data_IF_639821271271
#
_entry.id   IF_639821271271
#
_cell.length_a   1.000
_cell.length_b   1.000
_cell.length_c   1.000
_cell.angle_alpha   90.00
_cell.angle_beta   90.00
_cell.angle_gamma   90.00
#
_symmetry.space_group_name_H-M   'P 1'
#
loop_
_entity.id
_entity.type
_entity.pdbx_description
1 polymer ?
#
# COMPACT_ATOMS: atom_id res chain seq x y z
N UNK A 1 24.99 -18.30 46.78
CA UNK A 1 23.81 -16.96 46.21
C UNK A 1 23.74 -17.85 44.95
N UNK A 2 22.85 -18.66 44.80
CA UNK A 2 22.84 -19.26 43.18
C UNK A 2 21.71 -18.42 42.42
N UNK A 3 22.41 -17.65 41.24
CA UNK A 3 21.40 -17.57 40.74
C UNK A 3 20.78 -18.12 40.02
N UNK A 4 19.66 -18.58 40.46
CA UNK A 4 18.50 -19.75 39.27
C UNK A 4 18.37 -18.68 38.10
N UNK A 5 18.63 -18.71 36.94
CA UNK A 5 18.45 -18.36 35.33
C UNK A 5 17.03 -19.42 35.22
N UNK A 6 16.13 -18.46 35.46
CA UNK A 6 14.61 -19.06 35.17
C UNK A 6 15.09 -19.16 33.54
N UNK A 7 15.11 -20.20 33.05
CA UNK A 7 15.36 -20.54 31.33
C UNK A 7 13.81 -20.34 31.23
N UNK A 8 13.18 -19.56 30.13
CA UNK A 8 11.87 -19.63 29.87
C UNK A 8 11.44 -21.00 29.43
N UNK A 9 10.42 -21.49 30.49
CA UNK A 9 10.05 -22.52 30.00
C UNK A 9 9.38 -22.74 28.77
N UNK A 10 9.71 -22.96 27.33
CA UNK A 10 8.94 -23.38 26.10
C UNK A 10 7.63 -24.14 25.96
N UNK A 11 6.71 -24.12 25.67
CA UNK A 11 5.72 -25.26 25.36
C UNK A 11 5.00 -25.04 24.26
N UNK A 12 4.33 -26.42 23.97
CA UNK A 12 3.74 -26.08 22.64
C UNK A 12 2.67 -26.44 22.48
N UNK A 13 1.95 -25.53 22.15
CA UNK A 13 0.47 -25.12 22.18
C UNK A 13 0.20 -25.94 20.22
N UNK A 14 -1.13 -26.78 20.94
CA UNK A 14 -1.43 -27.22 19.13
C UNK A 14 -3.63 -27.24 19.80
N UNK A 15 -3.72 -27.47 18.50
CA UNK A 15 -5.48 -27.03 18.91
C UNK A 15 -5.95 -26.84 17.57
N UNK A 16 -7.18 -26.44 17.14
CA UNK A 16 -8.04 -26.63 15.74
C UNK A 16 -8.22 -25.24 16.08
N UNK A 17 -8.00 -24.46 14.52
CA UNK A 17 -8.50 -22.74 14.46
C UNK A 17 -9.68 -22.85 13.52
N UNK A 18 -11.17 -23.08 13.91
CA UNK A 18 -12.19 -23.10 12.60
C UNK A 18 -12.33 -21.29 12.64
N UNK A 19 -13.57 -21.56 11.26
CA UNK A 19 -13.85 -20.01 11.19
C UNK A 19 -15.48 -20.18 11.29
N UNK A 20 -16.40 -18.98 11.99
CA UNK A 20 -17.25 -19.28 11.60
C UNK A 20 -18.49 -19.33 10.68
N UNK A 21 -17.58 -19.29 9.21
CA UNK A 21 -18.15 -19.41 7.53
C UNK A 21 -16.82 -19.25 6.77
N UNK A 22 -16.50 -20.10 6.10
CA UNK A 22 -15.38 -20.26 5.25
C UNK A 22 -15.67 -19.54 3.88
N UNK A 23 -15.08 -18.36 3.54
CA UNK A 23 -15.02 -17.46 2.30
C UNK A 23 -14.00 -17.41 1.21
N UNK A 24 -13.82 -17.37 0.20
CA UNK A 24 -12.99 -17.29 -0.72
C UNK A 24 -11.76 -16.55 0.27
N UNK A 25 -10.36 -17.31 -0.04
CA UNK A 25 -9.63 -16.20 0.67
C UNK A 25 -9.45 -16.16 2.23
N UNK A 26 -10.13 -16.95 3.08
CA UNK A 26 -10.21 -17.34 4.39
C UNK A 26 -8.85 -18.20 4.56
N UNK A 27 -7.75 -17.81 5.71
CA UNK A 27 -6.76 -18.39 5.58
C UNK A 27 -6.43 -17.79 7.20
N UNK A 28 -6.92 -18.76 8.50
CA UNK A 28 -6.36 -18.60 9.45
C UNK A 28 -5.45 -18.51 9.93
N UNK A 29 -4.69 -17.61 10.83
CA UNK A 29 -2.92 -17.78 10.91
C UNK A 29 -3.08 -17.58 12.39
N UNK A 30 -2.07 -18.32 12.98
CA UNK A 30 -1.45 -17.99 14.72
C UNK A 30 -0.17 -17.19 14.39
N UNK A 31 0.36 -15.75 15.42
CA UNK A 31 1.02 -15.24 15.43
C UNK A 31 1.65 -15.17 16.64
N UNK A 32 2.65 -15.22 17.26
CA UNK A 32 3.33 -14.74 18.63
C UNK A 32 3.84 -13.26 18.85
N UNK A 33 3.14 -13.21 19.70
CA UNK A 33 3.63 -11.68 20.34
C UNK A 33 3.45 -10.57 19.01
N UNK A 34 2.67 -10.49 18.41
CA UNK A 34 2.41 -9.78 17.23
C UNK A 34 3.35 -9.11 16.37
N UNK A 35 4.71 -10.24 16.47
CA UNK A 35 6.09 -9.56 15.96
C UNK A 35 6.23 -9.16 14.83
N UNK A 36 5.74 -9.88 13.55
CA UNK A 36 5.21 -8.99 12.46
C UNK A 36 4.48 -7.82 12.21
N UNK A 37 3.84 -7.07 13.15
CA UNK A 37 2.93 -6.26 13.20
C UNK A 37 4.18 -4.72 14.02
N UNK A 38 4.77 -5.63 14.81
CA UNK A 38 6.12 -4.43 15.85
C UNK A 38 7.33 -4.49 14.85
N UNK A 39 7.35 -5.59 14.22
CA UNK A 39 9.13 -5.57 13.55
C UNK A 39 8.67 -4.58 12.26
N UNK A 40 7.48 -4.51 11.21
CA UNK A 40 6.73 -3.50 10.25
C UNK A 40 6.64 -2.53 10.71
N UNK A 41 6.17 -1.56 11.87
CA UNK A 41 5.67 -0.42 12.17
C UNK A 41 7.01 0.18 12.68
N UNK A 42 8.19 -0.87 13.58
CA UNK A 42 9.36 -0.02 14.22
C UNK A 42 10.44 0.18 12.92
N UNK A 43 10.66 -1.04 12.25
CA UNK A 43 11.51 -0.45 11.16
C UNK A 43 11.30 -0.33 9.73
N UNK A 44 10.03 -0.45 9.14
CA UNK A 44 9.98 0.22 7.70
C UNK A 44 9.12 0.82 7.58
N UNK A 45 8.46 1.99 8.54
CA UNK A 45 8.20 3.08 8.38
C UNK A 45 9.01 3.99 6.93
N UNK A 46 8.42 5.22 6.71
CA UNK A 46 9.39 6.06 5.39
C UNK A 46 10.66 6.17 6.08
N UNK A 47 11.52 5.57 5.10
CA UNK A 47 12.99 5.17 5.49
C UNK A 47 13.49 7.10 5.31
N UNK A 48 14.69 7.64 5.99
CA UNK A 48 14.97 8.83 5.58
C UNK A 48 16.80 8.61 4.44
N UNK A 49 16.45 9.33 3.88
CA UNK A 49 17.33 10.32 2.39
C UNK A 49 19.23 9.22 2.94
N UNK A 50 19.82 8.44 2.68
CA UNK A 50 21.02 7.97 2.99
C UNK A 50 20.96 6.74 4.05
N UNK A 51 19.98 6.29 4.44
CA UNK A 51 19.44 5.10 5.45
C UNK A 51 19.00 3.26 4.60
N UNK A 52 19.65 3.79 2.96
CA UNK A 52 19.33 2.46 2.66
C UNK A 52 19.76 1.62 2.24
N UNK A 53 21.15 1.40 3.06
CA UNK A 53 21.71 0.10 3.28
C UNK A 53 21.13 -0.43 4.82
N UNK A 54 20.88 0.01 6.01
CA UNK A 54 19.84 -0.35 7.25
C UNK A 54 18.22 -0.52 6.27
N UNK A 55 18.06 0.71 5.54
CA UNK A 55 16.42 -0.56 4.67
C UNK A 55 16.26 -1.40 4.37
N UNK A 56 17.41 -1.48 3.85
CA UNK A 56 17.37 -3.17 2.60
C UNK A 56 17.51 -4.36 4.07
N UNK A 57 18.61 -4.04 5.13
CA UNK A 57 18.70 -5.32 5.73
C UNK A 57 17.58 -5.42 6.43
N UNK A 58 16.90 -4.42 7.44
CA UNK A 58 15.78 -4.19 7.78
C UNK A 58 14.62 -4.90 6.94
N UNK A 59 14.24 -5.15 5.68
CA UNK A 59 13.47 -4.85 4.74
C UNK A 59 13.59 -7.11 4.46
N UNK A 60 14.67 -7.45 4.44
CA UNK A 60 15.39 -8.32 4.33
C UNK A 60 14.76 -9.51 5.13
N UNK A 61 15.30 -9.12 6.84
CA UNK A 61 14.92 -9.49 7.86
C UNK A 61 13.24 -9.80 7.97
N UNK A 62 12.54 -8.48 7.62
CA UNK A 62 10.90 -8.96 7.60
C UNK A 62 10.38 -9.73 6.98
N UNK A 63 11.05 -10.08 5.52
CA UNK A 63 10.53 -11.18 4.41
C UNK A 63 10.49 -12.07 5.32
N UNK A 64 11.61 -12.46 5.90
CA UNK A 64 12.32 -14.36 6.65
C UNK A 64 11.25 -13.92 7.58
N UNK A 65 11.23 -12.93 8.32
CA UNK A 65 10.05 -13.28 9.65
C UNK A 65 9.28 -13.73 9.17
N UNK A 66 8.37 -13.05 8.49
CA UNK A 66 6.90 -13.41 7.59
C UNK A 66 6.88 -15.01 7.03
N UNK A 67 7.64 -15.20 6.86
CA UNK A 67 7.93 -17.10 6.51
C UNK A 67 8.35 -17.87 7.63
N UNK A 68 8.63 -17.12 8.64
CA UNK A 68 9.56 -17.87 9.94
C UNK A 68 8.07 -18.80 10.64
N UNK A 69 8.34 -19.73 10.62
CA UNK A 69 7.31 -21.31 11.47
C UNK A 69 7.43 -21.02 12.96
N UNK A 70 8.84 -20.28 13.64
CA UNK A 70 8.61 -20.18 14.85
C UNK A 70 7.86 -18.74 15.28
N UNK A 71 7.58 -18.29 14.69
CA UNK A 71 6.61 -16.99 15.13
C UNK A 71 5.24 -17.63 14.22
N UNK A 72 4.84 -17.91 13.17
CA UNK A 72 4.17 -18.11 12.49
C UNK A 72 4.02 -19.89 12.29
N UNK A 73 2.35 -19.57 12.68
CA UNK A 73 1.97 -21.41 12.47
C UNK A 73 0.67 -21.19 11.86
N UNK A 74 0.30 -22.09 10.87
CA UNK A 74 -1.07 -22.04 9.70
C UNK A 74 -1.70 -23.17 10.36
N UNK A 75 -3.18 -23.48 10.27
CA UNK A 75 -3.78 -24.67 10.16
C UNK A 75 -3.76 -25.26 9.24
N UNK A 76 -3.16 -26.72 9.06
CA UNK A 76 -3.73 -28.02 8.22
C UNK A 76 -4.91 -28.01 7.33
N UNK A 77 -5.52 -28.43 6.44
CA UNK A 77 -6.85 -29.24 5.96
C UNK A 77 -7.78 -29.51 6.62
N UNK A 78 -6.90 -30.16 8.17
CA UNK A 78 -8.25 -30.26 9.27
C UNK A 78 -8.14 -29.87 10.37
N UNK A 79 -7.72 -28.31 9.99
CA UNK A 79 -7.89 -27.31 10.99
C UNK A 79 -7.21 -27.26 12.34
N UNK A 80 -6.28 -28.16 12.23
CA UNK A 80 -5.02 -28.20 13.45
C UNK A 80 -3.88 -27.66 12.90
N UNK A 81 -3.29 -26.91 14.36
CA UNK A 81 -2.01 -26.08 14.34
C UNK A 81 -1.21 -26.03 15.57
N UNK A 82 -0.24 -26.14 15.35
CA UNK A 82 1.14 -26.49 16.49
C UNK A 82 1.83 -24.99 16.51
N UNK A 83 1.71 -24.91 17.54
CA UNK A 83 3.31 -23.53 17.85
C UNK A 83 4.20 -23.83 19.08
N UNK A 84 5.01 -23.05 18.84
CA UNK A 84 5.77 -23.34 20.42
C UNK A 84 6.47 -22.07 20.93
N UNK A 85 5.91 -21.57 21.85
CA UNK A 85 5.64 -20.41 22.70
C UNK A 85 6.31 -20.24 24.62
N UNK A 86 7.09 -19.62 24.76
CA UNK A 86 6.52 -19.23 26.17
C UNK A 86 5.27 -18.89 26.91
N UNK A 87 5.68 -19.41 28.39
CA UNK A 87 4.42 -19.09 29.34
C UNK A 87 3.64 -17.67 29.29
N UNK A 88 4.64 -16.48 29.23
CA UNK A 88 4.35 -15.51 29.48
C UNK A 88 4.02 -14.64 27.56
N UNK A 89 4.16 -15.25 26.82
CA UNK A 89 3.73 -14.90 25.43
C UNK A 89 2.30 -15.00 25.39
N UNK A 90 1.38 -14.41 24.04
CA UNK A 90 0.30 -14.52 23.77
C UNK A 90 0.26 -14.84 22.26
N UNK A 91 -0.90 -15.51 21.95
CA UNK A 91 -1.18 -16.40 20.96
C UNK A 91 -1.92 -15.32 19.88
N UNK A 92 -1.87 -14.76 18.83
CA UNK A 92 -2.76 -13.66 17.98
C UNK A 92 -3.62 -14.74 16.98
N UNK A 93 -5.11 -14.90 17.03
CA UNK A 93 -5.54 -15.73 15.92
C UNK A 93 -6.16 -15.04 15.09
N UNK A 94 -6.29 -14.71 13.65
CA UNK A 94 -6.47 -14.36 12.62
C UNK A 94 -7.27 -14.89 11.44
N UNK A 95 -7.82 -14.08 10.86
CA UNK A 95 -7.94 -14.25 9.48
C UNK A 95 -8.60 -12.95 9.08
N UNK A 96 -9.20 -13.25 7.39
CA UNK A 96 -9.73 -12.44 6.33
C UNK A 96 -11.65 -12.41 6.97
N UNK A 97 -11.48 -10.96 6.76
CA UNK A 97 -12.77 -10.35 7.66
C UNK A 97 -13.58 -11.55 9.06
N UNK A 98 -12.64 -11.96 9.73
CA UNK A 98 -12.86 -12.34 11.13
C UNK A 98 -12.39 -11.38 12.40
N UNK A 99 -13.19 -11.89 13.08
CA UNK A 99 -12.87 -10.88 14.68
C UNK A 99 -11.51 -11.55 15.10
N UNK A 100 -10.62 -10.58 15.42
CA UNK A 100 -8.96 -11.07 15.95
C UNK A 100 -9.07 -11.79 17.72
N UNK A 101 -8.66 -12.49 18.05
CA UNK A 101 -8.17 -13.37 19.03
C UNK A 101 -7.25 -13.01 19.49
N UNK A 102 -6.88 -12.52 21.06
CA UNK A 102 -5.77 -12.82 21.23
C UNK A 102 -5.62 -13.51 22.29
N UNK A 103 -4.56 -13.99 22.99
CA UNK A 103 -4.99 -15.33 24.02
C UNK A 103 -3.61 -15.32 24.66
N UNK A 104 -3.39 -15.80 26.09
CA UNK A 104 -2.14 -16.02 26.92
C UNK A 104 -1.97 -17.18 26.50
N UNK A 105 -0.25 -17.61 26.59
CA UNK A 105 -0.13 -19.22 26.51
C UNK A 105 -0.37 -20.07 27.66
N UNK A 106 -0.21 -19.12 28.54
CA UNK A 106 -0.07 -19.21 30.20
C UNK A 106 -2.03 -20.32 30.26
N UNK A 107 -2.84 -19.26 29.36
CA UNK A 107 -3.96 -19.84 29.47
C UNK A 107 -4.35 -20.69 28.81
N UNK A 108 -3.67 -20.65 27.18
CA UNK A 108 -4.08 -22.11 26.52
C UNK A 108 -3.44 -23.21 27.44
N UNK A 109 -2.45 -23.38 27.29
CA UNK A 109 -1.64 -24.67 28.10
C UNK A 109 -2.57 -25.41 29.20
N UNK A 110 -3.57 -24.72 30.30
CA UNK A 110 -4.55 -25.10 31.23
C UNK A 110 -5.75 -25.87 30.74
N UNK A 111 -6.36 -25.58 29.27
CA UNK A 111 -6.86 -26.42 28.56
C UNK A 111 -6.76 -27.52 28.30
N UNK A 112 -7.60 -28.53 28.42
CA UNK A 112 -7.37 -29.85 28.19
C UNK A 112 -7.67 -30.15 26.57
N UNK A 113 -8.20 -29.08 26.20
CA UNK A 113 -8.63 -28.75 24.61
C UNK A 113 -8.17 -27.57 24.23
N UNK A 114 -7.42 -27.19 22.94
CA UNK A 114 -7.89 -25.70 22.49
C UNK A 114 -8.19 -25.57 21.41
N UNK A 115 -10.01 -25.37 21.62
CA UNK A 115 -9.79 -25.21 20.30
C UNK A 115 -10.86 -23.70 20.13
N UNK A 116 -10.41 -22.95 19.09
CA UNK A 116 -10.85 -21.44 19.12
C UNK A 116 -11.30 -21.31 17.34
N UNK A 117 -12.53 -20.78 17.87
CA UNK A 117 -13.52 -20.78 16.30
C UNK A 117 -13.63 -18.73 16.35
N UNK A 118 -12.71 -18.48 15.04
CA UNK A 118 -12.69 -17.03 14.91
C UNK A 118 -14.09 -16.35 14.15
N UNK A 119 -15.27 -16.13 14.47
CA UNK A 119 -16.47 -14.97 14.38
C UNK A 119 -16.69 -14.13 13.31
N UNK A 120 -17.16 -14.44 12.08
CA UNK A 120 -17.18 -13.34 11.28
C UNK A 120 -17.51 -11.74 11.76
N UNK A 121 -16.94 -10.79 11.11
CA UNK A 121 -17.14 -9.40 11.47
C UNK A 121 -18.32 -9.04 10.73
N UNK A 122 -19.34 -8.04 11.26
CA UNK A 122 -20.74 -7.73 10.92
C UNK A 122 -20.31 -7.16 9.62
N UNK A 123 -21.25 -7.01 8.53
CA UNK A 123 -21.04 -6.40 7.01
C UNK A 123 -22.54 -5.99 6.84
N UNK A 124 -22.22 -4.91 5.86
CA UNK A 124 -23.29 -4.24 5.24
C UNK A 124 -23.92 -5.01 3.87
N UNK A 125 -25.40 -4.82 3.14
CA UNK A 125 -25.38 -5.02 2.27
C UNK A 125 -24.44 -4.66 0.96
N UNK A 126 -24.31 -4.84 -0.09
CA UNK A 126 -23.32 -3.67 -1.18
C UNK A 126 -24.34 -2.95 -1.86
N UNK A 127 -24.52 -2.21 -2.14
CA UNK A 127 -25.17 -1.12 -3.04
C UNK A 127 -24.05 -0.76 -4.06
N UNK A 128 -25.02 -1.15 -5.29
CA UNK A 128 -24.09 -0.89 -6.22
C UNK A 128 -24.26 0.85 -7.04
N UNK A 129 -23.81 1.73 -7.72
CA UNK A 129 -23.65 2.79 -8.54
C UNK A 129 -23.77 2.63 -9.93
N UNK A 130 -24.92 2.57 -10.55
CA UNK A 130 -25.39 2.01 -11.88
C UNK A 130 -24.77 3.57 -12.75
N UNK A 131 -24.73 4.25 -12.17
CA UNK A 131 -23.90 6.13 -12.80
C UNK A 131 -22.63 5.94 -13.31
N UNK A 132 -22.56 6.39 -14.63
CA UNK A 132 -21.04 6.54 -15.37
C UNK A 132 -20.51 7.45 -13.87
N UNK A 133 -18.71 7.88 -14.19
CA UNK A 133 -18.10 8.97 -13.46
C UNK A 133 -18.59 9.78 -13.77
N UNK A 134 -19.36 11.06 -12.47
CA UNK A 134 -19.95 12.06 -13.26
C UNK A 134 -18.96 13.50 -13.67
N UNK A 135 -17.49 12.63 -13.19
CA UNK A 135 -16.49 14.21 -13.53
C UNK A 135 -15.52 14.08 -13.35
N UNK A 136 -14.01 14.55 -13.93
CA UNK A 136 -12.92 14.29 -13.05
C UNK A 136 -11.97 15.64 -13.03
N UNK A 137 -11.07 15.33 -12.34
CA UNK A 137 -10.68 16.27 -11.81
C UNK A 137 -8.88 16.31 -11.88
N UNK A 138 -8.03 16.61 -12.39
CA UNK A 138 -6.26 16.51 -12.46
C UNK A 138 -5.80 17.82 -11.83
N UNK A 139 -4.70 17.38 -11.16
CA UNK A 139 -4.15 18.07 -10.38
C UNK A 139 -2.48 17.98 -9.81
N UNK A 140 -1.87 18.74 -10.03
CA UNK A 140 -0.42 18.85 -9.33
C UNK A 140 -0.80 19.36 -7.84
N UNK A 141 -0.59 18.34 -7.04
CA UNK A 141 -0.99 18.50 -5.61
C UNK A 141 0.59 18.15 -4.72
N UNK A 142 0.09 18.30 -3.12
CA UNK A 142 1.16 18.31 -1.70
C UNK A 142 0.77 17.50 -1.43
N UNK A 143 1.04 16.03 -0.61
CA UNK A 143 0.42 15.61 -0.05
C UNK A 143 0.34 15.89 1.43
N UNK A 144 -1.05 16.04 2.03
CA UNK A 144 -1.55 16.32 3.43
C UNK A 144 -1.12 15.08 4.25
N UNK A 145 -1.82 14.29 3.84
CA UNK A 145 -1.97 12.98 4.33
C UNK A 145 -2.73 11.74 3.73
N UNK A 146 -1.95 10.34 4.18
CA UNK A 146 -2.80 9.58 3.67
C UNK A 146 -2.80 8.58 4.66
N UNK A 147 -4.25 7.86 4.92
CA UNK A 147 -4.23 7.00 6.09
C UNK A 147 -5.35 5.73 5.80
N UNK A 148 -4.57 4.42 6.21
CA UNK A 148 -5.13 3.87 6.15
C UNK A 148 -6.71 3.74 6.74
N UNK A 149 -7.51 3.59 6.20
CA UNK A 149 -9.18 3.20 6.11
C UNK A 149 -9.68 2.15 6.29
N UNK A 150 -10.90 1.73 7.45
CA UNK A 150 -11.32 0.57 7.62
C UNK A 150 -12.17 0.36 6.30
N UNK A 151 -11.88 -0.41 5.56
CA UNK A 151 -12.89 -0.71 4.77
C UNK A 151 -14.54 -1.18 5.29
N UNK A 152 -15.05 -0.70 3.86
CA UNK A 152 -16.65 -0.93 4.53
C UNK A 152 -16.78 -2.42 4.20
N UNK A 153 -17.04 -3.57 5.13
CA UNK A 153 -17.42 -5.22 4.91
C UNK A 153 -18.66 -5.19 4.39
N UNK A 154 -18.26 -5.63 3.25
CA UNK A 154 -19.89 -5.77 2.08
C UNK A 154 -20.06 -7.42 2.62
N UNK A 155 -21.87 -7.90 2.58
CA UNK A 155 -22.26 -9.15 3.10
C UNK A 155 -21.94 -10.38 1.42
N UNK A 156 -21.82 -9.78 0.69
CA UNK A 156 -21.88 -10.53 -0.91
C UNK A 156 -20.74 -10.19 -1.79
N UNK A 157 -19.63 -9.16 -1.04
CA UNK A 157 -18.67 -8.74 -1.93
C UNK A 157 -17.11 -9.43 -0.80
N UNK A 158 -16.27 -9.31 -1.90
CA UNK A 158 -14.76 -9.52 -1.06
C UNK A 158 -13.80 -7.99 -2.44
N UNK A 159 -13.66 -7.39 -1.31
CA UNK A 159 -12.45 -6.68 -1.98
C UNK A 159 -10.84 -6.96 -1.11
N UNK A 160 -10.09 -7.00 -2.58
CA UNK A 160 -8.76 -7.46 -2.41
C UNK A 160 -7.97 -5.86 -2.03
N UNK A 161 -8.71 -5.06 -2.22
CA UNK A 161 -8.19 -3.40 -1.96
C UNK A 161 -8.36 -3.30 -0.57
N UNK A 162 -7.37 -2.61 -0.22
CA UNK A 162 -7.07 -1.71 1.47
C UNK A 162 -7.71 -0.69 0.94
N UNK A 163 -8.69 -0.03 1.51
CA UNK A 163 -9.07 2.03 1.75
C UNK A 163 -8.38 2.61 2.53
N UNK A 164 -8.03 3.82 1.81
CA UNK A 164 -7.14 4.51 2.00
C UNK A 164 -8.07 6.30 2.26
N UNK A 165 -8.12 6.58 2.97
CA UNK A 165 -8.78 8.54 2.97
C UNK A 165 -7.29 9.20 3.08
N UNK A 166 -6.86 10.02 1.50
CA UNK A 166 -6.09 10.52 1.41
C UNK A 166 -7.08 12.42 1.17
N UNK A 167 -5.91 12.90 1.59
CA UNK A 167 -6.26 14.58 1.53
C UNK A 167 -4.68 15.38 0.96
N UNK A 168 -5.16 16.21 0.11
CA UNK A 168 -4.25 16.96 -0.58
C UNK A 168 -4.40 18.25 -0.79
N UNK A 169 -3.36 18.92 -0.61
CA UNK A 169 -3.37 20.68 -1.22
C UNK A 169 -3.21 20.85 -2.74
N UNK A 170 -3.84 21.62 -3.23
CA UNK A 170 -4.03 21.92 -4.54
C UNK A 170 -2.82 22.72 -5.03
N UNK A 171 -1.97 22.69 -5.33
CA UNK A 171 -1.15 23.46 -6.05
C UNK A 171 -1.42 23.90 -7.51
N UNK A 172 -1.35 23.06 -8.70
CA UNK A 172 -1.81 23.91 -10.21
C UNK A 172 -3.18 22.70 -10.15
N UNK A 173 -4.02 23.15 -10.43
CA UNK A 173 -5.51 22.33 -11.24
C UNK A 173 -4.98 22.54 -13.13
N UNK A 174 -5.04 21.40 -13.17
CA UNK A 174 -5.20 21.37 -14.66
C UNK A 174 -6.54 20.83 -15.43
N UNK A 175 -7.11 19.96 -14.88
CA UNK A 175 -8.85 19.77 -15.35
C UNK A 175 -9.69 19.72 -14.41
N UNK A 176 -11.18 20.38 -14.87
CA UNK A 176 -11.96 19.75 -14.00
C UNK A 176 -12.68 21.19 -12.91
N UNK A 177 -11.55 22.22 -13.17
CA UNK A 177 -11.99 23.29 -12.06
C UNK A 177 -12.79 23.42 -11.23
N UNK A 178 -11.92 22.58 -10.05
CA UNK A 178 -12.07 22.19 -8.67
C UNK A 178 -12.14 23.53 -7.92
N UNK A 179 -12.95 24.62 -7.08
CA UNK A 179 -12.78 24.99 -5.95
C UNK A 179 -12.17 25.23 -4.75
N UNK A 180 -12.16 24.02 -4.50
CA UNK A 180 -11.13 23.84 -3.24
C UNK A 180 -9.87 24.29 -3.38
N UNK A 181 -8.81 24.62 -2.38
CA UNK A 181 -7.50 24.89 -1.66
C UNK A 181 -6.85 23.15 -1.53
N UNK A 182 -7.50 22.32 -1.51
CA UNK A 182 -7.78 21.19 -1.27
C UNK A 182 -8.58 20.20 -1.38
N UNK A 183 -8.29 18.98 -1.30
CA UNK A 183 -9.08 17.29 -2.34
C UNK A 183 -8.86 16.62 -1.08
N UNK A 184 -10.05 16.15 -0.71
CA UNK A 184 -10.01 14.56 0.40
C UNK A 184 -10.89 13.50 -0.90
N UNK A 185 -10.59 12.32 -0.78
CA UNK A 185 -10.76 11.64 -1.63
C UNK A 185 -10.26 9.99 -1.30
N UNK A 186 -11.15 9.18 -1.52
CA UNK A 186 -10.96 8.17 -0.65
C UNK A 186 -9.87 6.73 -2.12
N UNK A 187 -8.99 6.49 -1.78
CA UNK A 187 -8.15 5.31 -2.99
C UNK A 187 -8.65 4.20 -2.26
N UNK A 188 -8.21 3.20 -3.33
CA UNK A 188 -8.55 1.65 -2.93
C UNK A 188 -7.10 0.89 -4.02
N UNK A 189 -6.18 0.27 -2.86
CA UNK A 189 -5.42 0.19 -3.63
C UNK A 189 -4.82 -1.97 -2.92
N UNK A 190 -4.81 -2.46 -4.29
CA UNK A 190 -4.62 -3.92 -3.59
C UNK A 190 -3.13 -4.30 -3.11
N UNK A 191 -2.26 -3.75 -3.67
CA UNK A 191 -0.42 -3.78 -2.76
C UNK A 191 -0.09 -3.62 -1.87
N UNK A 192 -0.95 -2.69 -1.14
CA UNK A 192 -0.38 -2.01 0.04
C UNK A 192 -0.97 -0.28 0.07
N UNK A 193 -0.44 0.22 0.72
CA UNK A 193 -0.51 1.86 0.69
C UNK A 193 -0.18 2.31 -0.44
N UNK A 194 -1.00 2.96 -1.29
CA UNK A 194 -1.03 3.52 -2.44
C UNK A 194 -0.01 4.27 -2.85
N UNK A 195 0.91 3.62 -4.22
CA UNK A 195 1.81 4.03 -4.30
C UNK A 195 2.19 5.91 -4.44
N UNK A 196 1.32 6.50 -5.19
CA UNK A 196 1.34 7.83 -4.95
C UNK A 196 1.76 8.40 -3.79
N UNK A 197 1.17 7.97 -2.52
CA UNK A 197 1.50 8.35 -1.19
C UNK A 197 2.80 8.86 -0.82
N UNK A 198 3.64 7.91 -1.81
CA UNK A 198 5.28 8.31 -1.00
C UNK A 198 5.95 9.41 -1.44
N UNK A 199 5.42 9.81 -2.30
CA UNK A 199 5.98 11.38 -2.88
C UNK A 199 5.08 12.82 -2.31
N UNK A 200 5.80 12.90 -1.97
CA UNK A 200 5.18 14.84 -1.17
C UNK A 200 4.45 15.39 -2.36
N UNK A 201 5.13 15.46 -4.01
CA UNK A 201 3.99 16.06 -4.87
C UNK A 201 3.67 15.28 -6.15
N UNK A 202 2.90 15.22 -6.10
CA UNK A 202 1.55 13.94 -7.29
C UNK A 202 1.11 14.44 -8.30
N UNK A 203 1.13 13.72 -9.27
CA UNK A 203 0.00 14.48 -9.97
C UNK A 203 -0.93 13.50 -10.14
N UNK A 204 -2.28 14.16 -9.56
CA UNK A 204 -3.24 13.14 -9.11
C UNK A 204 -4.89 13.39 -9.86
N UNK A 205 -5.12 11.91 -10.14
CA UNK A 205 -6.46 11.49 -10.91
C UNK A 205 -7.54 11.33 -10.18
N UNK A 206 -8.45 12.19 -9.94
CA UNK A 206 -9.61 12.31 -8.84
C UNK A 206 -10.80 12.27 -9.45
N UNK A 207 -11.83 11.05 -9.66
CA UNK A 207 -12.70 11.04 -10.25
C UNK A 207 -13.83 11.22 -9.13
N UNK A 208 -15.40 11.64 -9.74
CA UNK A 208 -16.55 11.89 -8.91
C UNK A 208 -17.33 10.93 -9.50
N UNK A 209 -17.90 9.73 -8.77
CA UNK A 209 -18.97 8.81 -8.83
C UNK A 209 -19.75 8.61 -7.47
N UNK A 210 -20.97 8.86 -7.50
CA UNK A 210 -22.38 8.52 -6.62
C UNK A 210 -21.46 9.56 -5.58
N UNK A 211 -21.82 11.31 -6.64
CA UNK A 211 -21.46 11.76 -5.06
C UNK A 211 -19.98 12.24 -4.37
N UNK A 212 -19.40 10.93 -4.79
CA UNK A 212 -17.86 10.41 -3.91
C UNK A 212 -16.92 10.79 -4.48
N UNK A 213 -15.68 11.48 -3.88
CA UNK A 213 -14.29 11.40 -4.82
C UNK A 213 -13.28 10.29 -4.69
N UNK A 214 -12.75 9.61 -5.71
CA UNK A 214 -12.17 8.05 -5.32
C UNK A 214 -10.92 8.86 -6.32
N UNK A 215 -9.44 8.30 -6.08
CA UNK A 215 -8.78 8.24 -7.22
C UNK A 215 -9.10 7.18 -8.08
N UNK A 216 -8.45 7.94 -9.23
CA UNK A 216 -8.05 6.68 -10.21
C UNK A 216 -7.29 5.65 -9.97
N UNK A 217 -7.59 4.65 -9.67
CA UNK A 217 -7.38 3.32 -9.28
C UNK A 217 -5.83 3.55 -10.28
N UNK A 218 -4.58 3.82 -9.43
CA UNK A 218 -2.98 3.39 -10.46
C UNK A 218 -2.92 4.70 -10.87
N UNK A 219 -3.35 5.46 -11.53
CA UNK A 219 -2.83 7.13 -12.01
C UNK A 219 -2.73 7.59 -11.55
N UNK A 220 -1.30 8.25 -11.37
CA UNK A 220 -0.64 9.27 -10.74
C UNK A 220 0.88 8.95 -11.60
N UNK A 221 1.32 10.14 -11.40
CA UNK A 221 2.96 10.78 -11.77
C UNK A 221 3.37 10.95 -10.27
N UNK A 222 4.55 10.90 -9.67
CA UNK A 222 5.70 11.84 -8.52
C UNK A 222 6.12 12.81 -10.05
N UNK A 223 5.86 13.99 -9.35
CA UNK A 223 6.42 15.23 -10.06
C UNK A 223 7.48 15.88 -9.01
N UNK A 224 8.01 16.73 -9.63
CA UNK A 224 9.19 17.54 -8.95
C UNK A 224 9.31 19.18 -9.82
N UNK A 225 9.15 20.22 -8.70
CA UNK A 225 9.45 21.16 -9.36
C UNK A 225 10.94 21.65 -10.26
N UNK A 226 10.56 22.50 -11.38
CA UNK A 226 12.01 22.26 -12.27
C UNK A 226 12.34 24.08 -12.38
N UNK A 227 13.53 23.93 -12.27
CA UNK A 227 13.78 25.62 -11.99
C UNK A 227 13.85 26.90 -13.03
N UNK A 228 12.86 26.15 -14.03
CA UNK A 228 12.21 27.32 -14.94
C UNK A 228 10.62 27.46 -14.53
N UNK A 229 9.97 27.12 -13.20
CA UNK A 229 8.73 27.19 -12.89
C UNK A 229 7.56 26.02 -12.81
N UNK A 230 8.35 25.02 -14.06
CA UNK A 230 6.97 24.27 -14.33
C UNK A 230 7.32 22.52 -13.37
N UNK A 231 6.16 21.82 -12.92
CA UNK A 231 6.70 20.59 -12.88
C UNK A 231 6.71 19.24 -13.47
N UNK A 232 7.28 18.56 -13.50
CA UNK A 232 7.99 17.37 -14.47
C UNK A 232 7.97 16.14 -13.24
N UNK A 233 7.86 14.87 -13.93
CA UNK A 233 8.06 13.54 -13.85
C UNK A 233 9.50 12.95 -14.57
N UNK A 234 9.99 12.07 -13.86
CA UNK A 234 11.49 11.68 -14.60
C UNK A 234 11.25 10.55 -15.16
N UNK A 235 11.83 10.10 -15.88
CA UNK A 235 11.73 9.02 -16.31
C UNK A 235 11.22 8.71 -17.58
N UNK A 236 10.95 7.51 -17.47
CA UNK A 236 10.28 7.60 -19.25
C UNK A 236 8.37 7.49 -18.89
N UNK A 237 7.42 8.89 -19.50
CA UNK A 237 6.66 9.46 -19.33
C UNK A 237 5.22 7.99 -19.98
N UNK A 238 5.66 6.94 -20.33
CA UNK A 238 4.86 5.56 -20.81
C UNK A 238 5.12 4.60 -19.58
N UNK A 239 5.81 5.36 -18.58
CA UNK A 239 6.46 3.68 -17.62
C UNK A 239 4.82 3.33 -17.24
N UNK A 240 3.66 4.07 -17.20
CA UNK A 240 2.50 3.51 -16.68
C UNK A 240 1.54 3.06 -17.86
N UNK A 241 1.67 2.93 -19.15
CA UNK A 241 0.86 2.95 -20.13
C UNK A 241 1.43 2.30 -21.65
N UNK A 242 1.62 1.57 -21.29
CA UNK A 242 2.34 0.29 -22.54
C UNK A 242 2.05 0.04 -23.95
N UNK A 243 0.51 0.67 -23.94
CA UNK A 243 0.39 0.79 -25.48
C UNK A 243 0.05 2.29 -26.09
N UNK A 244 0.99 3.12 -25.06
CA UNK A 244 0.78 4.38 -25.99
C UNK A 244 1.62 4.58 -26.92
N UNK A 245 1.17 4.95 -28.03
CA UNK A 245 2.29 5.34 -29.26
C UNK A 245 2.47 6.78 -29.46
N UNK A 246 2.27 7.20 -28.44
CA UNK A 246 1.92 9.01 -28.75
C UNK A 246 3.55 9.41 -28.79
N UNK A 247 3.60 10.49 -29.54
CA UNK A 247 5.41 10.68 -29.80
C UNK A 247 5.76 12.13 -28.54
N UNK A 248 4.91 12.06 -27.15
CA UNK A 248 5.42 12.56 -25.67
C UNK A 248 7.42 12.37 -26.57
N UNK A 249 7.46 14.03 -26.21
CA UNK A 249 9.06 14.55 -26.38
C UNK A 249 9.04 14.37 -25.14
N UNK A 250 9.88 13.25 -25.06
CA UNK A 250 11.07 13.11 -24.03
C UNK A 250 12.24 14.39 -23.78
N UNK A 251 12.40 14.84 -22.64
CA UNK A 251 13.66 16.04 -23.33
C UNK A 251 14.66 16.07 -21.73
N UNK A 252 15.12 17.05 -21.52
CA UNK A 252 16.29 17.04 -20.84
C UNK A 252 15.32 18.10 -19.87
N UNK A 253 15.31 17.46 -18.59
CA UNK A 253 14.87 18.65 -17.75
C UNK A 253 14.92 19.08 -16.67
N UNK A 254 14.99 20.36 -16.33
CA UNK A 254 16.30 21.21 -15.33
C UNK A 254 15.59 20.61 -14.03
N UNK A 255 16.05 19.92 -13.49
CA UNK A 255 15.24 19.38 -11.75
C UNK A 255 15.87 19.99 -10.91
N UNK A 256 17.01 20.86 -11.09
CA UNK A 256 17.42 21.71 -10.51
C UNK A 256 18.50 20.37 -9.09
N UNK A 257 18.59 20.64 -8.20
CA UNK A 257 19.02 19.50 -6.88
C UNK A 257 18.56 18.31 -6.82
N UNK A 258 17.48 17.77 -7.38
CA UNK A 258 16.83 16.62 -6.96
C UNK A 258 17.34 15.49 -7.59
N UNK A 259 17.65 14.55 -6.49
CA UNK A 259 18.27 13.33 -6.10
C UNK A 259 17.75 12.11 -5.68
N UNK A 260 17.56 11.03 -5.68
CA UNK A 260 17.17 9.57 -5.63
C UNK A 260 17.97 8.69 -5.03
N UNK A 261 17.80 7.77 -3.46
CA UNK A 261 18.57 7.15 -3.23
C UNK A 261 18.10 6.01 -3.82
N UNK A 262 18.72 5.51 -4.65
CA UNK A 262 18.61 4.14 -5.51
C UNK A 262 17.55 3.15 -4.86
N UNK A 263 18.38 2.79 -3.43
CA UNK A 263 17.94 1.46 -2.62
C UNK A 263 16.30 1.77 -1.96
N UNK A 264 16.57 3.53 -1.54
CA UNK A 264 15.33 3.34 -0.51
C UNK A 264 14.28 3.78 -1.65
N UNK A 265 14.83 4.74 -2.73
CA UNK A 265 13.40 4.95 -3.85
C UNK A 265 13.11 3.41 -4.65
N UNK A 266 14.31 2.88 -4.83
CA UNK A 266 14.19 1.50 -5.97
C UNK A 266 12.99 0.98 -4.69
N UNK A 267 13.09 0.49 -3.84
CA UNK A 267 12.44 -0.69 -2.88
C UNK A 267 10.82 0.10 -1.87
N UNK A 268 11.29 1.28 -1.66
CA UNK A 268 9.88 2.00 -1.09
C UNK A 268 9.30 2.63 -1.67
N UNK A 269 9.39 3.09 -2.64
CA UNK A 269 8.85 4.26 -3.41
C UNK A 269 8.61 3.36 -4.96
N UNK A 270 9.16 2.14 -5.08
CA UNK A 270 8.98 1.14 -6.18
C UNK A 270 9.75 2.08 -7.95
N UNK A 271 10.47 2.84 -7.39
CA UNK A 271 11.06 3.59 -8.76
C UNK A 271 12.10 2.44 -9.49
N UNK A 272 11.91 2.99 -10.67
CA UNK A 272 13.28 2.23 -11.69
C UNK A 272 14.06 3.01 -12.02
N UNK A 273 15.27 3.18 -12.32
CA UNK A 273 16.27 3.57 -12.66
C UNK A 273 16.97 3.55 -13.87
N UNK A 274 16.40 4.09 -14.83
CA UNK A 274 16.61 3.14 -16.36
C UNK A 274 17.33 4.37 -17.10
N UNK A 275 18.96 4.22 -17.52
CA UNK A 275 19.36 4.74 -18.81
C UNK A 275 18.36 5.02 -19.82
N UNK A 276 18.35 6.07 -20.63
CA UNK A 276 18.92 8.02 -20.52
C UNK A 276 18.37 8.78 -20.05
N UNK A 277 17.19 8.46 -18.47
CA UNK A 277 16.70 9.39 -18.24
C UNK A 277 17.37 9.68 -16.29
N UNK A 278 18.08 9.04 -16.29
CA UNK A 278 18.69 9.00 -14.81
C UNK A 278 20.43 8.52 -15.02
N UNK A 279 21.12 9.56 -14.49
CA UNK A 279 22.79 9.40 -14.34
C UNK A 279 22.47 8.78 -12.88
N UNK A 280 23.69 7.29 -12.77
CA UNK A 280 23.47 7.09 -11.93
C UNK A 280 24.79 6.74 -11.13
N UNK A 281 25.43 7.48 -10.24
CA UNK A 281 26.45 7.01 -9.33
C UNK A 281 26.45 6.59 -7.95
N UNK A 282 27.00 5.65 -7.91
CA UNK A 282 26.49 4.76 -6.55
C UNK A 282 25.37 4.58 -6.30
N UNK A 283 24.62 4.95 -5.11
CA UNK A 283 23.52 4.90 -4.88
C UNK A 283 22.76 6.10 -4.95
N UNK A 284 23.45 7.47 -5.36
CA UNK A 284 22.50 9.09 -5.74
C UNK A 284 22.55 8.64 -7.36
N UNK A 285 21.00 8.80 -7.51
CA UNK A 285 20.39 9.05 -8.48
C UNK A 285 20.08 10.11 -9.04
N UNK A 286 20.63 11.15 -10.29
CA UNK A 286 20.28 12.25 -10.45
C UNK A 286 19.19 12.24 -12.05
N UNK A 287 17.53 12.65 -11.83
CA UNK A 287 17.00 12.30 -13.06
C UNK A 287 17.48 13.72 -13.80
N UNK A 288 17.65 13.56 -15.00
CA UNK A 288 18.04 14.28 -16.34
C UNK A 288 17.30 14.15 -17.49
N UNK A 289 16.56 13.21 -17.20
CA UNK A 289 15.34 13.39 -18.06
C UNK A 289 14.12 12.86 -17.89
N UNK A 290 13.07 13.36 -18.29
CA UNK A 290 11.21 13.16 -18.35
C UNK A 290 10.32 13.68 -19.30
N UNK A 291 8.82 14.23 -18.59
CA UNK A 291 8.27 14.69 -18.69
C UNK A 291 7.24 15.81 -17.96
N UNK A 292 7.02 17.07 -18.92
CA UNK A 292 6.08 17.95 -17.69
C UNK A 292 4.74 16.94 -17.27
N UNK A 293 4.20 18.04 -16.73
CA UNK A 293 2.87 17.33 -15.54
C UNK A 293 1.96 17.45 -16.47
N UNK A 294 1.95 18.30 -18.04
CA UNK A 294 0.86 18.65 -19.12
C UNK A 294 0.59 17.93 -19.91
N UNK A 295 1.95 17.13 -20.20
CA UNK A 295 1.94 16.33 -21.52
C UNK A 295 1.70 14.38 -20.88
N UNK A 296 1.80 14.55 -19.76
CA UNK A 296 1.33 13.02 -18.93
C UNK A 296 0.08 13.13 -18.93
N UNK A 297 -0.13 14.36 -18.69
CA UNK A 297 -1.47 14.49 -18.54
C UNK A 297 -2.42 14.03 -19.78
N UNK A 298 -1.63 14.46 -20.97
CA UNK A 298 -2.14 14.50 -22.38
C UNK A 298 -2.19 12.67 -22.68
N UNK A 299 -1.46 12.20 -22.48
CA UNK A 299 -0.74 10.57 -22.42
C UNK A 299 -2.15 10.10 -22.22
N UNK A 300 -2.34 10.13 -20.59
CA UNK A 300 -3.73 10.15 -19.71
C UNK A 300 -4.88 9.97 -20.46
N UNK A 301 -4.83 11.15 -21.30
CA UNK A 301 -6.21 11.58 -21.84
C UNK A 301 -6.63 10.84 -22.97
N UNK A 302 -5.31 10.44 -23.63
CA UNK A 302 -5.02 9.15 -25.08
C UNK A 302 -5.53 8.07 -24.79
N UNK A 303 -5.22 7.18 -23.68
CA UNK A 303 -4.91 6.27 -23.29
C UNK A 303 -6.05 5.38 -22.27
N UNK A 304 -5.31 5.53 -20.83
CA UNK A 304 -6.62 4.86 -19.72
C UNK A 304 -7.36 5.79 -19.48
N UNK A 305 -7.63 6.99 -19.35
CA UNK A 305 -9.00 8.34 -19.29
C UNK A 305 -9.81 7.67 -20.55
N UNK A 306 -9.42 7.56 -21.73
CA UNK A 306 -10.57 7.79 -22.68
C UNK A 306 -10.85 6.10 -22.45
N UNK A 307 -10.14 5.10 -22.30
CA UNK A 307 -10.78 3.76 -21.80
C UNK A 307 -11.62 4.05 -21.05
N UNK A 308 -11.57 4.20 -19.60
CA UNK A 308 -12.64 4.61 -18.77
C UNK A 308 -13.95 5.62 -19.21
N UNK A 309 -13.53 6.18 -20.30
CA UNK A 309 -14.70 6.79 -20.98
C UNK A 309 -15.09 8.59 -20.45
N UNK A 310 -13.52 9.50 -19.71
CA UNK A 310 -13.48 10.48 -19.46
C UNK A 310 -13.29 11.44 -21.14
N UNK A 311 -13.44 10.83 -22.24
CA UNK A 311 -12.67 11.32 -23.43
C UNK A 311 -12.93 10.87 -24.77
N UNK A 312 -13.75 9.55 -24.60
CA UNK A 312 -14.69 8.90 -25.67
C UNK A 312 -15.24 10.23 -26.52
N UNK A 313 -15.24 10.10 -27.69
CA UNK A 313 -15.87 10.95 -28.97
C UNK A 313 -17.55 10.58 -28.61
N UNK A 314 -18.52 11.42 -28.17
CA UNK A 314 -19.58 11.18 -28.08
C UNK A 314 -19.94 10.43 -29.88
N UNK A 315 -20.55 8.85 -30.18
CA UNK A 315 -21.06 8.70 -31.07
C UNK A 315 -22.55 9.36 -31.18
#
# INVERSE_FOLDING_TARGET
MVSLFAAAQRVQISGRLKESSVQSMSFGQIILNDTLQKFSKAYLASPEPGEGAKFSEHYKEFLKLSQDTVYIARPNTMHRFSITADLKDSLIFKSYQHITQRHAVSDLIRKDSVEITLLKQPCLPYQNCDQPAEKLYVFIAEKISVNYARDTLYCDRFSMDSKFDASYKIIKNLYGDFKGDSIKFTAYDHYGVPAFSHHKYVLLFVSKYCGKLFHEKYQYFDVYPTTNGRWASPGDPRRFNSSDTSRVQIEKIPFGTLNFDKIIDGVYHNMTFTSPYFKIEGNCVEPIMGAYAEELFEIKKKTVLKARGFFSEKQ
#
